data_IF_010722237486
#
_entry.id   IF_010722237486
#
_cell.length_a   1.000
_cell.length_b   1.000
_cell.length_c   1.000
_cell.angle_alpha   90.00
_cell.angle_beta   90.00
_cell.angle_gamma   90.00
#
_symmetry.space_group_name_H-M   'P 1'
#
loop_
_entity.id
_entity.type
_entity.pdbx_description
1 polymer ?
#
# COMPACT_ATOMS: atom_id res chain seq x y z
N UNK A 1 -15.75 20.54 -4.66
CA UNK A 1 -15.68 21.76 -3.90
C UNK A 1 -14.14 21.42 -3.30
N UNK A 2 -14.00 23.28 -3.90
CA UNK A 2 -12.76 23.68 -2.89
C UNK A 2 -11.66 22.94 -3.07
N UNK A 3 -10.49 23.12 -3.52
CA UNK A 3 -9.08 22.60 -3.56
C UNK A 3 -8.61 23.66 -3.13
N UNK A 4 -7.92 24.12 -1.78
CA UNK A 4 -7.72 24.90 -1.53
C UNK A 4 -6.25 24.95 -1.78
N UNK A 5 -5.64 26.04 -1.87
CA UNK A 5 -4.32 26.44 -2.72
C UNK A 5 -3.50 26.50 -1.44
N UNK A 6 -2.11 26.34 -1.21
CA UNK A 6 -1.51 26.57 -0.22
C UNK A 6 -1.40 28.06 0.23
N UNK A 7 -1.48 28.32 1.12
CA UNK A 7 -1.44 29.63 1.84
C UNK A 7 0.30 29.58 2.24
N UNK A 8 0.62 31.49 2.47
CA UNK A 8 1.27 31.57 1.92
C UNK A 8 2.54 30.93 3.41
N UNK A 9 3.62 31.17 2.68
CA UNK A 9 3.96 30.56 3.74
C UNK A 9 4.78 31.61 5.01
N UNK A 10 3.94 31.27 6.09
CA UNK A 10 3.79 32.11 7.21
C UNK A 10 5.65 31.60 7.59
N UNK A 11 5.86 33.17 7.48
CA UNK A 11 7.49 33.64 7.67
C UNK A 11 7.36 34.44 8.97
N UNK A 12 6.94 33.17 10.06
CA UNK A 12 6.89 33.80 11.30
C UNK A 12 8.17 33.43 11.89
N UNK A 13 8.95 35.41 11.91
CA UNK A 13 9.60 35.21 13.33
C UNK A 13 11.11 34.60 13.79
N UNK A 14 11.63 34.90 13.26
CA UNK A 14 13.57 34.32 13.73
C UNK A 14 13.61 34.84 14.71
N UNK A 15 13.47 34.12 16.24
CA UNK A 15 13.83 34.27 17.07
C UNK A 15 15.36 34.48 17.45
N UNK A 16 15.65 35.87 17.53
CA UNK A 16 17.21 36.78 17.38
C UNK A 16 18.32 34.85 17.36
N UNK A 17 18.92 34.37 16.45
CA UNK A 17 19.87 33.30 16.83
C UNK A 17 20.82 33.30 18.27
N UNK A 18 20.29 34.20 18.69
CA UNK A 18 21.35 34.31 19.74
C UNK A 18 20.19 33.82 20.89
N UNK A 19 19.17 34.24 20.99
CA UNK A 19 18.41 33.61 22.21
C UNK A 19 17.91 32.30 22.00
N UNK A 20 17.50 31.52 21.02
CA UNK A 20 17.96 30.17 20.36
C UNK A 20 19.19 29.26 20.97
N UNK A 21 19.89 30.32 20.56
CA UNK A 21 21.80 29.43 21.05
C UNK A 21 22.14 29.17 22.34
N UNK A 22 21.08 30.63 23.26
CA UNK A 22 21.07 30.45 24.94
C UNK A 22 20.15 30.06 25.51
N UNK A 23 19.11 29.46 25.08
CA UNK A 23 18.06 28.52 24.99
C UNK A 23 18.71 27.57 25.36
N UNK A 24 19.99 26.49 24.69
CA UNK A 24 20.57 25.51 24.49
C UNK A 24 21.03 25.19 25.98
N UNK A 25 21.51 25.89 26.72
CA UNK A 25 22.41 26.19 27.91
C UNK A 25 21.85 25.25 29.16
N UNK A 26 22.68 23.76 29.29
CA UNK A 26 22.31 22.99 30.28
C UNK A 26 22.17 23.83 31.38
N UNK A 27 21.64 22.55 32.80
CA UNK A 27 21.59 23.85 33.93
C UNK A 27 22.97 23.60 34.31
N UNK A 28 24.05 22.79 33.80
CA UNK A 28 25.60 22.95 33.94
C UNK A 28 26.01 24.15 33.25
N UNK A 29 26.21 24.69 32.16
CA UNK A 29 26.27 25.65 31.00
C UNK A 29 25.39 26.83 31.96
N UNK A 30 24.32 26.52 32.62
CA UNK A 30 23.52 27.98 33.12
C UNK A 30 24.43 28.19 34.82
N UNK A 31 24.87 27.50 35.45
CA UNK A 31 25.51 27.59 36.88
C UNK A 31 26.72 28.13 36.91
N UNK A 32 27.66 27.60 35.34
CA UNK A 32 28.92 28.01 35.23
C UNK A 32 28.82 29.46 34.75
N UNK A 33 28.13 29.99 33.69
CA UNK A 33 27.71 31.46 33.48
C UNK A 33 27.57 32.24 35.04
N UNK A 34 25.93 31.53 35.78
CA UNK A 34 26.28 32.52 37.28
C UNK A 34 26.97 32.56 38.16
N UNK A 35 27.77 31.75 37.96
CA UNK A 35 29.05 31.89 38.93
C UNK A 35 30.39 32.71 38.15
N UNK A 36 30.25 32.47 37.15
CA UNK A 36 31.41 33.75 36.48
C UNK A 36 30.92 34.87 36.52
N UNK A 37 29.68 35.32 36.41
CA UNK A 37 29.09 36.57 36.40
C UNK A 37 29.38 36.76 37.90
N UNK A 38 29.01 36.08 38.78
CA UNK A 38 28.64 36.43 40.45
C UNK A 38 30.64 36.89 40.69
N UNK A 39 31.32 35.80 40.47
CA UNK A 39 32.76 36.08 40.58
C UNK A 39 33.49 36.87 40.19
N UNK A 40 33.13 37.80 39.04
CA UNK A 40 33.63 39.01 38.12
C UNK A 40 32.61 39.78 38.98
N UNK A 41 31.54 40.11 39.44
CA UNK A 41 30.85 41.51 40.23
C UNK A 41 31.46 41.17 41.84
N UNK A 42 31.89 40.29 42.15
CA UNK A 42 32.36 40.18 43.59
C UNK A 42 33.96 40.82 43.29
N UNK A 43 34.81 40.37 42.10
CA UNK A 43 36.14 40.99 41.76
C UNK A 43 36.68 42.50 42.06
N UNK A 44 35.25 43.05 41.10
CA UNK A 44 34.74 44.69 40.98
C UNK A 44 35.32 44.98 42.32
N UNK A 45 33.71 44.47 43.39
CA UNK A 45 33.87 45.14 44.42
C UNK A 45 34.94 45.00 45.51
N UNK A 46 35.77 44.15 45.37
CA UNK A 46 36.95 43.45 46.56
C UNK A 46 38.37 44.30 45.43
N UNK A 47 38.28 44.77 44.21
CA UNK A 47 39.42 45.21 43.42
C UNK A 47 40.64 44.36 42.89
N UNK A 48 39.79 42.93 43.51
CA UNK A 48 40.98 41.88 42.79
C UNK A 48 40.95 41.02 41.70
N UNK A 49 41.78 41.59 41.26
CA UNK A 49 42.30 41.38 38.87
C UNK A 49 41.88 39.94 38.70
N UNK A 50 42.37 38.77 40.00
CA UNK A 50 42.80 37.29 39.99
C UNK A 50 41.38 36.96 39.82
N UNK A 51 40.51 37.14 40.71
CA UNK A 51 39.13 36.64 40.88
C UNK A 51 38.32 37.13 39.71
N UNK A 52 39.05 38.08 39.33
CA UNK A 52 38.17 38.74 37.63
C UNK A 52 38.61 37.88 36.47
N UNK A 53 39.88 38.04 36.78
CA UNK A 53 40.42 36.55 35.66
C UNK A 53 39.73 34.88 35.43
N UNK A 54 39.63 34.48 36.72
CA UNK A 54 38.89 33.47 36.91
C UNK A 54 36.86 34.05 36.84
N UNK A 55 36.43 34.77 36.74
CA UNK A 55 35.14 35.02 36.77
C UNK A 55 34.80 34.80 35.56
N UNK A 56 35.69 35.57 34.33
CA UNK A 56 35.49 36.08 32.74
C UNK A 56 35.78 34.55 32.33
N UNK A 57 36.79 33.42 32.92
CA UNK A 57 37.15 32.25 32.30
C UNK A 57 36.14 31.49 32.22
N UNK A 58 35.44 31.32 33.43
CA UNK A 58 34.00 30.58 33.62
C UNK A 58 32.82 31.17 33.01
N UNK A 59 32.76 32.76 32.81
CA UNK A 59 31.56 32.98 32.02
C UNK A 59 31.85 33.10 30.40
N UNK A 60 33.34 32.67 29.89
CA UNK A 60 33.49 32.86 28.48
C UNK A 60 33.62 31.57 27.72
N UNK A 61 33.65 30.08 28.97
CA UNK A 61 33.34 29.06 28.41
C UNK A 61 32.16 28.58 28.02
N UNK A 62 30.92 28.53 28.62
CA UNK A 62 29.88 28.43 27.89
C UNK A 62 29.36 28.98 26.59
N UNK A 63 30.17 30.54 26.99
CA UNK A 63 29.39 31.00 25.27
C UNK A 63 29.84 30.61 24.25
N UNK A 64 31.86 30.34 24.41
CA UNK A 64 32.30 29.45 23.47
C UNK A 64 31.41 28.20 23.06
N UNK A 65 31.72 27.75 24.05
CA UNK A 65 30.57 26.03 23.60
C UNK A 65 29.32 26.38 23.10
N UNK A 66 28.66 27.26 23.17
CA UNK A 66 27.04 27.55 22.74
C UNK A 66 27.64 28.38 21.04
N UNK A 67 28.53 29.31 20.97
CA UNK A 67 29.07 29.32 20.37
C UNK A 67 29.33 28.80 18.88
N UNK A 68 30.30 27.49 19.32
CA UNK A 68 31.09 26.45 18.43
C UNK A 68 29.64 25.27 18.14
N UNK A 69 29.05 25.11 19.28
CA UNK A 69 27.58 24.49 18.91
C UNK A 69 26.77 24.99 17.68
N UNK A 70 26.60 26.29 17.79
CA UNK A 70 25.21 26.87 16.89
C UNK A 70 26.24 26.99 15.65
N UNK A 71 27.17 27.27 15.53
CA UNK A 71 28.11 26.94 13.95
C UNK A 71 28.43 25.80 13.25
N UNK A 72 28.42 24.86 14.28
CA UNK A 72 28.43 23.56 13.86
C UNK A 72 26.96 22.74 13.44
N UNK A 73 25.95 23.22 14.23
CA UNK A 73 24.29 22.68 13.70
C UNK A 73 24.00 23.40 12.72
N UNK A 74 24.50 24.05 11.93
CA UNK A 74 24.33 24.74 10.56
C UNK A 74 25.21 24.16 9.30
N UNK A 75 26.01 23.35 9.53
CA UNK A 75 26.97 22.71 8.58
C UNK A 75 27.07 21.07 8.66
N UNK A 76 25.99 20.35 9.64
CA UNK A 76 25.56 18.93 9.80
C UNK A 76 24.68 18.73 8.55
N UNK A 77 24.23 18.26 7.85
CA UNK A 77 23.16 17.35 7.19
C UNK A 77 22.93 16.07 7.55
N UNK A 78 21.36 15.81 7.64
CA UNK A 78 21.14 14.58 7.88
C UNK A 78 20.04 13.95 6.65
N UNK A 79 20.12 12.62 6.02
CA UNK A 79 19.18 12.22 5.10
C UNK A 79 18.70 10.69 5.58
N UNK A 80 17.18 10.28 5.27
CA UNK A 80 16.89 8.85 5.91
C UNK A 80 16.91 8.72 4.23
N UNK A 81 16.99 7.39 4.41
CA UNK A 81 16.48 6.87 2.78
C UNK A 81 15.98 5.10 3.66
N UNK A 82 14.71 4.99 3.08
CA UNK A 82 14.16 3.49 2.88
C UNK A 82 14.12 2.57 2.09
N UNK A 83 14.65 1.43 2.19
CA UNK A 83 14.77 0.57 1.16
C UNK A 83 14.41 -1.00 2.01
N UNK A 84 13.34 -1.26 1.14
CA UNK A 84 12.12 -0.91 -0.12
C UNK A 84 11.06 -0.09 0.95
N UNK A 85 10.94 0.79 0.03
CA UNK A 85 9.28 1.87 0.58
C UNK A 85 8.45 1.30 0.54
N UNK A 86 8.03 0.02 0.12
CA UNK A 86 7.04 -1.13 -0.26
C UNK A 86 7.07 -2.22 0.80
N UNK A 87 6.65 -2.86 1.20
CA UNK A 87 6.65 -4.14 1.99
C UNK A 87 5.70 -4.51 2.31
N UNK A 88 5.24 -6.45 2.26
CA UNK A 88 4.13 -7.12 2.44
C UNK A 88 4.34 -6.85 4.39
N UNK A 89 3.18 -6.90 4.75
CA UNK A 89 2.86 -7.31 5.95
C UNK A 89 3.73 -8.47 6.72
N UNK A 90 4.02 -8.54 7.85
CA UNK A 90 5.34 -8.82 8.11
C UNK A 90 6.56 -8.86 7.50
N UNK A 91 7.07 -8.65 6.79
CA UNK A 91 8.30 -8.41 6.10
C UNK A 91 9.47 -6.88 6.70
N UNK A 92 10.16 -7.32 6.60
CA UNK A 92 11.55 -5.94 6.79
C UNK A 92 11.83 -5.09 6.16
N UNK A 93 11.72 -3.74 6.37
CA UNK A 93 12.18 -3.08 5.61
C UNK A 93 13.47 -2.11 6.47
N UNK A 94 14.73 -2.08 5.61
CA UNK A 94 15.84 -0.72 6.00
C UNK A 94 15.42 0.25 6.20
N UNK A 95 15.74 1.15 7.50
CA UNK A 95 15.77 2.53 7.21
C UNK A 95 17.66 3.43 7.23
N UNK A 96 18.36 3.39 6.44
CA UNK A 96 19.13 4.46 6.42
C UNK A 96 19.14 5.59 6.70
N UNK A 97 20.09 5.88 7.62
CA UNK A 97 20.09 7.63 8.12
C UNK A 97 21.75 7.68 7.95
N UNK A 98 21.93 9.17 7.14
CA UNK A 98 22.80 9.40 7.00
C UNK A 98 23.34 10.37 7.12
N UNK A 99 24.51 11.13 8.14
CA UNK A 99 24.70 12.44 8.56
C UNK A 99 25.96 12.46 8.08
N UNK A 100 26.41 13.89 7.49
CA UNK A 100 27.20 14.74 6.52
C UNK A 100 27.88 15.67 7.24
N UNK A 101 28.96 15.69 7.17
CA UNK A 101 29.27 17.01 8.15
C UNK A 101 30.43 17.88 6.73
N UNK A 102 29.74 19.13 6.60
CA UNK A 102 29.86 20.03 5.28
C UNK A 102 30.63 20.61 5.95
N UNK A 103 31.06 20.63 7.29
CA UNK A 103 32.33 21.77 7.68
C UNK A 103 34.06 20.85 7.35
N UNK A 104 34.50 21.75 7.92
CA UNK A 104 36.08 21.29 7.62
C UNK A 104 36.77 21.20 9.14
N UNK A 105 35.83 21.37 10.12
CA UNK A 105 35.72 20.67 11.33
C UNK A 105 35.31 19.59 12.02
N UNK A 106 35.92 18.90 12.87
CA UNK A 106 35.46 17.79 13.52
C UNK A 106 33.87 17.71 13.77
N UNK A 107 32.89 17.25 13.81
CA UNK A 107 32.18 17.56 14.88
C UNK A 107 32.31 16.95 16.39
N UNK A 108 31.68 17.24 17.09
CA UNK A 108 31.33 16.67 18.57
C UNK A 108 30.71 15.29 18.81
N UNK A 109 29.95 15.10 20.38
CA UNK A 109 29.39 13.78 19.42
C UNK A 109 27.69 14.24 19.38
N UNK A 110 27.19 13.41 18.33
CA UNK A 110 25.84 13.74 17.90
C UNK A 110 25.30 12.57 18.48
N UNK A 111 24.01 12.61 18.61
CA UNK A 111 22.89 11.79 19.12
C UNK A 111 21.74 12.09 17.88
N UNK A 112 21.71 11.27 16.57
CA UNK A 112 20.49 10.77 16.00
C UNK A 112 19.49 10.23 16.76
N UNK A 113 18.14 11.18 16.68
CA UNK A 113 16.67 10.06 17.23
C UNK A 113 16.33 10.34 15.94
N UNK A 114 15.80 9.15 15.02
CA UNK A 114 14.38 8.87 14.30
C UNK A 114 13.03 8.78 15.01
N UNK A 115 11.90 9.52 14.55
CA UNK A 115 10.49 8.94 15.08
C UNK A 115 9.60 8.13 14.24
N UNK A 116 9.19 7.08 14.67
CA UNK A 116 8.68 5.90 14.22
C UNK A 116 7.38 5.88 14.88
N UNK A 117 5.91 5.49 14.28
CA UNK A 117 4.97 4.95 15.01
C UNK A 117 5.31 3.63 15.38
N UNK A 118 4.62 3.58 16.61
CA UNK A 118 4.65 2.27 17.78
C UNK A 118 4.62 0.98 17.29
N UNK A 119 3.80 0.43 16.36
CA UNK A 119 3.33 -0.17 15.47
C UNK A 119 4.18 -0.81 14.74
N UNK A 120 5.37 -0.16 13.99
CA UNK A 120 6.99 -0.26 14.01
C UNK A 120 7.75 -0.21 14.77
N UNK A 121 7.93 -0.19 16.11
CA UNK A 121 8.58 -0.51 17.35
C UNK A 121 8.98 0.88 17.91
N UNK A 122 10.35 0.99 18.95
CA UNK A 122 10.43 1.94 19.58
C UNK A 122 11.57 2.88 18.75
N UNK A 123 11.51 3.85 19.64
CA UNK A 123 12.08 5.57 18.48
C UNK A 123 13.76 4.80 18.75
N UNK A 124 13.80 4.56 17.11
CA UNK A 124 15.63 4.27 17.42
C UNK A 124 16.64 5.64 17.79
N UNK A 125 17.51 5.46 18.40
CA UNK A 125 18.15 6.35 18.94
C UNK A 125 19.89 5.88 18.95
N UNK A 126 20.84 6.64 18.47
CA UNK A 126 21.91 6.67 17.61
C UNK A 126 22.96 7.62 18.11
N UNK A 127 24.42 7.06 19.14
CA UNK A 127 25.27 8.12 19.12
C UNK A 127 26.38 7.70 18.12
N UNK A 128 26.39 8.79 17.73
CA UNK A 128 27.44 8.61 16.64
C UNK A 128 28.84 9.67 17.28
N UNK A 129 29.38 9.00 17.38
CA UNK A 129 30.80 9.87 17.85
C UNK A 129 31.46 10.79 16.71
N UNK A 130 32.69 11.43 16.87
CA UNK A 130 33.38 12.59 15.84
C UNK A 130 32.49 11.97 14.49
N UNK A 131 31.94 13.05 13.81
CA UNK A 131 32.63 13.32 12.12
C UNK A 131 33.24 13.92 11.57
N UNK A 132 34.18 13.37 11.06
CA UNK A 132 35.59 14.19 10.56
C UNK A 132 34.95 15.24 9.24
N UNK A 133 35.64 16.81 9.11
CA UNK A 133 35.34 17.66 8.30
C UNK A 133 35.49 16.98 7.14
N UNK A 134 34.01 17.22 6.41
CA UNK A 134 33.95 16.60 4.88
C UNK A 134 33.33 15.35 5.08
N UNK A 135 33.34 14.77 6.24
CA UNK A 135 33.36 12.89 6.28
C UNK A 135 31.78 13.19 6.97
N UNK A 136 31.33 11.88 6.17
CA UNK A 136 29.94 11.10 6.48
C UNK A 136 30.04 9.95 7.43
N UNK A 137 28.67 10.08 8.33
CA UNK A 137 28.54 8.46 9.03
C UNK A 137 27.42 7.99 8.87
N UNK A 138 26.87 6.62 8.45
CA UNK A 138 25.74 6.00 8.13
C UNK A 138 25.35 5.33 9.30
N UNK A 139 24.12 5.10 9.94
CA UNK A 139 23.57 4.18 10.64
C UNK A 139 22.53 3.54 9.99
N UNK A 140 21.91 2.22 10.16
CA UNK A 140 20.66 1.22 9.79
C UNK A 140 19.92 0.85 11.13
N UNK A 141 18.57 0.96 10.68
CA UNK A 141 17.90 0.27 11.95
C UNK A 141 16.85 -0.52 11.07
N UNK A 142 16.11 -1.90 11.77
CA UNK A 142 15.08 -2.42 10.63
C UNK A 142 13.75 -2.17 11.26
N UNK A 143 12.82 -1.93 10.42
CA UNK A 143 11.48 -1.73 11.04
C UNK A 143 10.37 -2.83 10.40
N UNK A 144 9.45 -3.13 10.97
CA UNK A 144 9.02 -4.34 11.07
C UNK A 144 6.98 -3.83 11.45
N UNK A 145 6.00 -4.25 10.55
CA UNK A 145 4.98 -4.28 11.04
C UNK A 145 3.95 -5.39 10.30
N UNK A 146 3.13 -5.62 10.96
CA UNK A 146 2.42 -7.24 10.90
C UNK A 146 0.98 -6.77 10.16
N UNK A 147 0.63 -5.69 10.39
CA UNK A 147 -0.71 -4.30 10.34
C UNK A 147 -0.51 -3.50 9.02
N UNK A 148 -0.98 -4.15 7.82
CA UNK A 148 -1.29 -2.61 6.97
C UNK A 148 -1.27 -1.78 7.53
N UNK A 149 -0.65 -1.18 6.42
CA UNK A 149 -1.17 0.13 6.19
C UNK A 149 0.38 1.32 5.86
N UNK A 150 -0.13 2.92 5.71
CA UNK A 150 1.00 3.55 5.87
C UNK A 150 1.96 4.52 6.89
N UNK A 151 2.80 4.42 7.11
CA UNK A 151 3.11 4.43 8.35
C UNK A 151 4.36 6.05 7.98
N UNK A 152 4.34 7.19 7.96
CA UNK A 152 5.31 8.27 7.94
C UNK A 152 6.59 7.83 9.02
N UNK A 153 7.44 7.55 8.41
CA UNK A 153 8.42 7.84 9.28
C UNK A 153 9.44 9.29 9.26
N UNK A 154 9.65 9.59 10.60
CA UNK A 154 10.24 11.21 10.69
C UNK A 154 9.16 11.63 12.13
N UNK A 155 9.77 13.35 11.81
CA UNK A 155 10.86 13.64 11.28
C UNK A 155 12.62 13.29 12.30
N UNK A 156 13.20 13.67 11.72
CA UNK A 156 14.68 13.00 12.02
C UNK A 156 15.40 14.26 12.69
N UNK A 157 15.75 13.92 13.68
CA UNK A 157 16.22 14.68 15.07
C UNK A 157 17.64 14.48 15.36
N UNK A 158 18.68 15.68 14.97
CA UNK A 158 20.40 15.66 15.35
C UNK A 158 19.99 16.16 16.53
N UNK A 159 20.28 15.82 18.34
CA UNK A 159 21.01 16.57 18.95
C UNK A 159 22.90 16.56 19.25
N UNK A 160 22.77 18.26 19.05
CA UNK A 160 24.60 18.31 19.26
C UNK A 160 24.56 18.53 20.77
N UNK A 161 25.34 18.29 21.30
CA UNK A 161 26.12 18.41 22.60
C UNK A 161 27.58 18.57 22.66
N UNK A 162 27.90 19.66 23.71
CA UNK A 162 29.65 19.66 23.62
C UNK A 162 30.10 18.56 25.04
N UNK A 163 31.21 18.80 24.79
CA UNK A 163 32.16 17.48 25.51
C UNK A 163 31.95 18.19 26.89
N UNK A 164 31.64 19.01 27.65
CA UNK A 164 31.76 19.98 28.88
C UNK A 164 30.21 19.46 29.43
N UNK A 165 29.25 19.17 28.49
CA UNK A 165 27.70 19.43 28.67
C UNK A 165 27.02 20.46 29.13
N UNK A 166 27.46 21.50 29.23
CA UNK A 166 26.90 22.70 29.01
C UNK A 166 25.92 23.38 28.24
N UNK A 167 26.18 22.87 26.80
CA UNK A 167 25.05 23.32 25.96
C UNK A 167 24.65 22.08 25.00
N UNK A 168 23.56 22.29 24.85
CA UNK A 168 22.81 21.09 23.83
C UNK A 168 22.20 21.85 22.71
N UNK A 169 21.97 21.20 21.14
CA UNK A 169 20.92 21.90 20.22
C UNK A 169 20.63 20.97 19.52
N UNK A 170 19.27 21.11 19.59
CA UNK A 170 18.63 20.06 18.44
C UNK A 170 18.17 20.55 17.15
N UNK A 171 18.94 20.07 16.44
CA UNK A 171 18.45 20.59 14.99
C UNK A 171 17.38 19.21 14.15
N UNK A 172 16.14 19.74 13.87
CA UNK A 172 14.99 18.53 13.14
C UNK A 172 15.69 19.05 11.77
N UNK A 173 14.88 17.75 10.74
CA UNK A 173 15.14 17.33 9.55
C UNK A 173 13.32 17.37 9.35
N UNK A 174 12.74 18.52 8.69
CA UNK A 174 10.94 17.97 8.89
C UNK A 174 10.83 16.93 7.54
N UNK A 175 11.41 16.30 7.01
CA UNK A 175 11.87 15.52 5.63
C UNK A 175 11.00 14.36 6.33
N UNK A 176 10.00 14.14 5.88
CA UNK A 176 8.88 12.51 6.14
C UNK A 176 9.13 11.48 5.23
N UNK A 177 9.40 10.27 5.25
CA UNK A 177 9.46 9.02 4.50
C UNK A 177 8.32 8.29 4.71
N UNK A 178 7.67 7.64 3.81
CA UNK A 178 6.57 6.74 3.91
C UNK A 178 6.78 4.99 3.75
N UNK A 179 6.66 4.04 5.14
CA UNK A 179 6.82 2.83 4.62
C UNK A 179 5.44 2.71 4.16
N UNK A 180 5.05 2.12 3.30
CA UNK A 180 3.81 1.18 2.92
C UNK A 180 3.67 0.07 3.28
N UNK A 181 2.70 -0.73 3.78
CA UNK A 181 2.80 -1.94 4.38
C UNK A 181 1.63 -2.43 3.82
N UNK A 182 1.59 -3.13 2.77
CA UNK A 182 0.60 -3.97 1.80
C UNK A 182 0.37 -5.20 2.29
N UNK A 183 -1.00 -5.81 1.67
CA UNK A 183 -1.64 -6.87 2.23
C UNK A 183 -0.57 -8.40 1.86
N UNK A 184 -0.28 -9.45 2.88
CA UNK A 184 0.16 -10.09 2.35
C UNK A 184 -0.45 -11.16 1.37
N UNK A 185 0.31 -11.94 -0.25
CA UNK A 185 -0.07 -12.29 -1.20
C UNK A 185 0.40 -13.68 -1.09
N UNK A 186 -0.42 -14.45 -1.57
CA UNK A 186 -0.15 -15.68 -1.37
C UNK A 186 0.03 -16.18 -2.94
N UNK A 187 1.12 -16.99 -3.89
CA UNK A 187 1.06 -17.68 -5.02
C UNK A 187 -0.26 -18.64 -5.19
N UNK A 188 -1.24 -18.31 -5.80
CA UNK A 188 -2.20 -18.77 -6.64
C UNK A 188 -2.35 -20.28 -7.56
N UNK A 189 -2.91 -21.05 -7.47
CA UNK A 189 -2.46 -22.38 -8.76
C UNK A 189 -3.54 -21.72 -9.73
N UNK A 190 -3.20 -22.60 -10.75
CA UNK A 190 -4.11 -22.31 -12.36
C UNK A 190 -5.31 -22.76 -11.62
N UNK A 191 -6.93 -22.10 -11.49
CA UNK A 191 -8.10 -22.49 -11.57
C UNK A 191 -8.43 -22.76 -13.49
N UNK A 192 -8.70 -23.74 -13.55
CA UNK A 192 -9.36 -24.03 -14.96
C UNK A 192 -11.24 -23.62 -14.95
N UNK A 193 -11.22 -21.79 -14.84
CA UNK A 193 -12.75 -22.04 -14.57
C UNK A 193 -12.91 -21.97 -16.38
N UNK A 194 -13.55 -23.34 -16.47
CA UNK A 194 -14.44 -23.72 -17.71
C UNK A 194 -15.62 -23.23 -17.62
N UNK A 195 -16.00 -22.82 -18.57
CA UNK A 195 -17.34 -22.14 -18.57
C UNK A 195 -17.56 -20.78 -19.62
N UNK A 196 -17.98 -20.54 -20.66
CA UNK A 196 -18.90 -19.40 -21.26
C UNK A 196 -17.45 -18.06 -20.71
N UNK A 197 -16.81 -18.16 -20.31
CA UNK A 197 -15.50 -17.28 -20.50
C UNK A 197 -14.79 -17.94 -21.24
N UNK A 198 -15.08 -18.05 -22.39
CA UNK A 198 -13.99 -18.40 -23.91
C UNK A 198 -12.88 -17.42 -24.05
N UNK A 199 -12.07 -16.52 -23.19
CA UNK A 199 -11.01 -16.09 -22.76
C UNK A 199 -10.50 -16.52 -21.57
N UNK A 200 -9.87 -17.59 -21.34
CA UNK A 200 -9.23 -17.74 -20.13
C UNK A 200 -8.07 -17.81 -20.34
N UNK A 201 -7.69 -16.42 -20.15
CA UNK A 201 -6.26 -16.11 -19.22
C UNK A 201 -5.34 -16.06 -20.77
N UNK A 202 -5.50 -17.08 -21.96
CA UNK A 202 -4.36 -17.35 -22.89
C UNK A 202 -4.49 -16.21 -23.98
N UNK A 203 -4.38 -15.25 -23.78
CA UNK A 203 -4.26 -13.81 -24.65
C UNK A 203 -2.85 -14.02 -25.53
N UNK A 204 -2.87 -15.25 -25.43
CA UNK A 204 -1.36 -16.23 -26.60
C UNK A 204 -1.86 -17.12 -27.23
N UNK A 205 -3.08 -17.94 -26.95
CA UNK A 205 -3.61 -18.34 -28.04
C UNK A 205 -4.09 -17.59 -29.05
N UNK A 206 -3.23 -17.37 -29.90
CA UNK A 206 -3.28 -17.62 -31.49
C UNK A 206 -3.97 -18.75 -31.81
N UNK A 207 -5.33 -17.96 -32.02
CA UNK A 207 -6.40 -19.31 -32.68
C UNK A 207 -5.34 -19.37 -33.60
N UNK A 208 -4.85 -20.45 -34.44
CA UNK A 208 -4.52 -20.46 -35.50
C UNK A 208 -5.75 -20.66 -36.08
N UNK A 209 -5.97 -19.32 -37.15
CA UNK A 209 -7.38 -19.52 -37.80
C UNK A 209 -6.80 -20.29 -39.10
N UNK A 210 -7.46 -21.37 -38.86
CA UNK A 210 -7.44 -22.68 -40.57
C UNK A 210 -7.36 -21.29 -41.38
N UNK A 211 -6.02 -21.00 -42.36
CA UNK A 211 -6.20 -20.59 -43.25
C UNK A 211 -7.61 -20.50 -44.16
N UNK A 212 -8.50 -19.43 -44.10
CA UNK A 212 -9.52 -19.34 -44.73
C UNK A 212 -10.87 -18.37 -44.18
N UNK A 213 -10.96 -17.90 -43.42
CA UNK A 213 -11.86 -16.80 -42.36
C UNK A 213 -11.27 -15.95 -41.54
N UNK A 214 -11.13 -14.74 -42.26
CA UNK A 214 -10.89 -13.27 -41.47
C UNK A 214 -12.31 -13.17 -41.62
N UNK A 215 -13.08 -13.19 -40.21
CA UNK A 215 -14.18 -13.34 -40.52
C UNK A 215 -14.24 -11.59 -39.62
N UNK A 216 -13.64 -10.54 -40.33
CA UNK A 216 -13.56 -8.82 -39.71
C UNK A 216 -14.27 -8.15 -40.35
N UNK A 217 -15.47 -7.81 -39.90
CA UNK A 217 -16.51 -6.54 -40.42
C UNK A 217 -16.08 -5.74 -41.24
N UNK A 218 -15.81 -5.30 -42.55
CA UNK A 218 -15.07 -4.72 -42.88
C UNK A 218 -15.63 -2.90 -42.88
N UNK A 219 -15.50 -2.01 -42.92
CA UNK A 219 -16.02 -0.78 -42.87
C UNK A 219 -14.84 0.32 -44.04
N UNK A 220 -16.19 0.95 -44.13
CA UNK A 220 -15.45 2.13 -45.48
C UNK A 220 -14.46 2.60 -44.98
N UNK A 221 -13.28 3.04 -45.79
CA UNK A 221 -12.31 3.82 -45.63
C UNK A 221 -12.94 5.02 -45.65
N UNK A 222 -12.24 5.51 -44.60
CA UNK A 222 -12.17 7.22 -44.07
C UNK A 222 -10.78 7.86 -44.19
N UNK A 223 -11.44 8.84 -44.66
CA UNK A 223 -9.58 10.06 -44.79
C UNK A 223 -8.99 10.13 -43.44
N UNK A 224 -8.17 9.35 -43.48
CA UNK A 224 -6.75 9.74 -42.28
C UNK A 224 -6.69 7.91 -42.04
N UNK A 225 -7.31 6.85 -42.67
CA UNK A 225 -7.16 5.62 -42.76
C UNK A 225 -5.42 4.95 -42.91
N UNK A 226 -4.87 4.38 -42.51
CA UNK A 226 -3.89 4.09 -43.21
C UNK A 226 -3.53 3.15 -44.57
N UNK A 227 -3.83 3.50 -45.47
CA UNK A 227 -3.69 2.35 -46.73
C UNK A 227 -2.89 1.20 -46.82
N UNK A 228 -2.47 0.77 -45.95
CA UNK A 228 -1.67 -0.61 -45.87
C UNK A 228 -2.64 -1.40 -44.71
N UNK A 229 -3.66 -0.95 -44.26
CA UNK A 229 -4.94 -1.50 -43.86
C UNK A 229 -5.94 -2.12 -44.51
N UNK A 230 -5.76 -1.48 -45.94
CA UNK A 230 -7.05 -1.69 -46.98
C UNK A 230 -7.17 -3.42 -46.93
N UNK A 231 -8.49 -3.70 -47.23
CA UNK A 231 -8.92 -5.11 -47.19
C UNK A 231 -8.81 -5.27 -49.12
N UNK A 232 -7.86 -5.35 -49.48
CA UNK A 232 -8.24 -5.60 -50.75
C UNK A 232 -9.75 -6.67 -51.56
N UNK A 233 -9.59 -7.57 -50.71
CA UNK A 233 -10.37 -8.88 -51.76
C UNK A 233 -11.85 -8.08 -51.23
N UNK A 234 -12.46 -7.40 -50.31
CA UNK A 234 -13.45 -6.87 -49.57
C UNK A 234 -13.73 -5.71 -50.53
N UNK A 235 -12.60 -5.01 -50.88
CA UNK A 235 -12.95 -3.53 -51.62
C UNK A 235 -12.75 -4.06 -53.35
N UNK A 236 -12.58 -5.67 -53.53
CA UNK A 236 -12.65 -5.74 -55.11
C UNK A 236 -14.01 -6.14 -55.44
N UNK A 237 -14.87 -6.60 -54.28
CA UNK A 237 -15.97 -6.60 -54.31
C UNK A 237 -17.34 -5.19 -54.11
N UNK A 238 -16.99 -4.63 -53.05
CA UNK A 238 -17.74 -3.58 -53.06
C UNK A 238 -17.43 -2.38 -53.51
N UNK A 239 -16.72 -2.50 -54.56
CA UNK A 239 -16.26 -1.17 -55.26
C UNK A 239 -15.33 0.05 -54.23
N UNK A 240 -15.66 0.03 -53.36
CA UNK A 240 -14.99 1.24 -52.20
C UNK A 240 -14.10 0.67 -51.51
N UNK A 241 -12.92 1.64 -50.94
CA UNK A 241 -11.97 1.21 -50.25
C UNK A 241 -12.49 0.41 -49.03
N UNK A 242 -12.36 -0.50 -48.51
CA UNK A 242 -12.61 -0.90 -47.41
C UNK A 242 -11.64 -1.63 -46.40
N UNK A 243 -11.67 -0.80 -44.90
CA UNK A 243 -10.49 -1.03 -44.40
C UNK A 243 -10.91 -2.00 -43.19
N UNK A 244 -9.52 -2.89 -42.86
CA UNK A 244 -9.44 -3.73 -42.03
C UNK A 244 -9.97 -3.38 -40.38
N UNK A 245 -11.20 -3.37 -39.72
CA UNK A 245 -11.62 -2.96 -38.56
C UNK A 245 -10.62 -4.02 -36.93
N UNK A 246 -9.77 -2.95 -36.81
CA UNK A 246 -9.05 -3.76 -36.04
C UNK A 246 -9.90 -4.04 -34.70
N UNK A 247 -10.49 -5.15 -34.48
CA UNK A 247 -11.11 -5.84 -33.03
C UNK A 247 -9.66 -5.83 -31.87
N UNK A 248 -10.09 -4.93 -31.03
CA UNK A 248 -8.43 -5.25 -30.18
C UNK A 248 -9.44 -6.51 -29.12
N UNK A 249 -8.50 -6.94 -29.02
CA UNK A 249 -8.79 -8.32 -28.14
C UNK A 249 -9.45 -7.86 -27.15
N UNK A 250 -10.53 -8.30 -26.61
CA UNK A 250 -11.11 -8.06 -25.55
C UNK A 250 -10.85 -8.90 -24.24
N UNK A 251 -9.29 -8.45 -23.28
CA UNK A 251 -8.95 -9.07 -22.38
C UNK A 251 -10.44 -9.42 -21.31
N UNK A 252 -10.42 -10.49 -20.90
CA UNK A 252 -11.14 -10.96 -19.97
C UNK A 252 -11.22 -9.80 -18.58
N UNK A 253 -12.36 -9.15 -18.13
CA UNK A 253 -12.39 -8.46 -17.43
C UNK A 253 -13.10 -9.46 -16.36
N UNK A 254 -12.58 -9.04 -14.72
CA UNK A 254 -12.44 -9.79 -13.41
C UNK A 254 -13.16 -8.25 -12.55
N UNK A 255 -13.96 -8.51 -11.76
CA UNK A 255 -14.07 -7.70 -10.37
C UNK A 255 -13.51 -8.32 -9.42
N UNK A 256 -12.57 -8.24 -8.24
CA UNK A 256 -12.61 -8.38 -7.46
C UNK A 256 -13.36 -7.73 -6.13
N UNK A 257 -14.44 -8.27 -5.78
CA UNK A 257 -15.10 -7.70 -4.47
C UNK A 257 -14.42 -7.93 -3.30
N UNK A 258 -14.29 -6.63 -2.35
CA UNK A 258 -14.09 -7.06 -1.28
C UNK A 258 -14.90 -6.44 -0.20
N UNK A 259 -15.73 -6.98 0.89
CA UNK A 259 -16.18 -6.51 1.72
C UNK A 259 -15.73 -6.24 2.79
N UNK A 260 -16.33 -5.30 3.27
CA UNK A 260 -15.09 -4.20 4.24
C UNK A 260 -16.44 -3.78 5.41
N UNK A 261 -17.53 -4.38 5.24
CA UNK A 261 -18.67 -3.89 6.11
C UNK A 261 -18.54 -4.37 8.00
N UNK A 262 -17.94 -3.40 8.75
CA UNK A 262 -17.70 -3.94 9.64
C UNK A 262 -19.10 -4.68 10.47
N UNK A 263 -20.12 -4.95 10.52
CA UNK A 263 -20.63 -5.76 10.78
C UNK A 263 -20.86 -7.42 10.67
N UNK A 264 -19.91 -7.15 9.39
CA UNK A 264 -19.64 -8.52 8.29
C UNK A 264 -18.60 -9.58 9.18
N UNK A 265 -17.66 -8.46 10.06
CA UNK A 265 -16.06 -8.89 10.81
C UNK A 265 -16.22 -8.95 12.36
N UNK A 266 -15.91 -9.64 12.86
CA UNK A 266 -15.53 -10.40 14.61
C UNK A 266 -14.14 -10.49 14.56
N UNK A 267 -13.47 -10.02 15.64
CA UNK A 267 -12.16 -9.36 15.64
C UNK A 267 -11.45 -8.64 15.16
N UNK A 268 -10.69 -7.88 15.63
CA UNK A 268 -9.78 -6.89 15.16
C UNK A 268 -8.12 -7.57 15.43
N UNK A 269 -7.21 -6.94 14.65
CA UNK A 269 -5.65 -7.75 14.52
C UNK A 269 -5.59 -8.78 13.41
N UNK A 270 -4.39 -8.57 13.38
CA UNK A 270 -3.57 -9.23 11.92
C UNK A 270 -3.67 -10.85 11.49
N UNK A 271 -4.27 -11.25 12.14
CA UNK A 271 -4.64 -12.91 11.47
C UNK A 271 -6.39 -13.02 11.81
N UNK A 272 -7.10 -11.55 11.78
CA UNK A 272 -8.47 -11.66 11.72
C UNK A 272 -9.30 -11.42 10.19
N UNK A 273 -9.96 -12.10 10.40
CA UNK A 273 -11.01 -12.97 8.94
C UNK A 273 -11.12 -11.83 8.18
N UNK A 274 -10.85 -10.31 8.42
CA UNK A 274 -10.70 -9.27 7.48
C UNK A 274 -9.57 -9.13 6.97
N UNK A 275 -8.48 -9.03 7.66
CA UNK A 275 -7.04 -9.63 7.59
C UNK A 275 -6.64 -10.39 6.00
N UNK A 276 -7.67 -11.65 6.35
CA UNK A 276 -7.24 -12.41 5.93
C UNK A 276 -8.50 -12.45 3.91
N UNK A 277 -9.48 -11.78 4.09
CA UNK A 277 -10.37 -11.46 3.16
C UNK A 277 -9.15 -10.38 2.29
N UNK A 278 -8.73 -10.00 3.03
CA UNK A 278 -8.10 -8.41 2.40
C UNK A 278 -6.85 -9.15 1.52
N UNK A 279 -5.89 -9.86 2.35
CA UNK A 279 -4.91 -10.93 1.86
C UNK A 279 -5.35 -11.74 0.69
N UNK A 280 -6.97 -12.64 0.59
CA UNK A 280 -7.55 -13.12 -0.67
C UNK A 280 -7.72 -11.91 -1.35
N UNK A 281 -8.65 -11.41 -1.16
CA UNK A 281 -8.34 -9.98 -2.35
C UNK A 281 -7.40 -9.43 -3.23
N UNK A 282 -6.12 -9.51 -2.81
CA UNK A 282 -4.96 -8.71 -2.89
C UNK A 282 -4.15 -9.79 -3.98
N UNK A 283 -4.07 -11.31 -3.05
CA UNK A 283 -3.34 -12.51 -4.13
C UNK A 283 -4.13 -12.33 -5.42
N UNK A 284 -5.71 -12.92 -4.58
CA UNK A 284 -6.53 -13.22 -6.72
C UNK A 284 -6.42 -11.95 -7.22
N UNK A 285 -6.39 -10.86 -6.98
CA UNK A 285 -5.71 -9.53 -8.43
C UNK A 285 -4.92 -9.38 -8.80
N UNK A 286 -3.54 -9.60 -7.97
CA UNK A 286 -2.11 -9.90 -8.92
C UNK A 286 -2.48 -11.57 -9.08
N UNK A 287 -2.46 -12.48 -9.11
CA UNK A 287 -3.06 -13.66 -9.66
C UNK A 287 -3.45 -13.48 -11.33
N UNK A 288 -4.57 -12.71 -11.37
CA UNK A 288 -5.76 -12.39 -12.18
C UNK A 288 -4.65 -11.11 -13.23
N UNK A 289 -4.00 -10.76 -12.65
CA UNK A 289 -3.18 -9.81 -13.65
C UNK A 289 -1.80 -10.14 -14.03
N UNK A 290 -1.52 -11.18 -13.11
CA UNK A 290 -0.01 -11.94 -14.17
C UNK A 290 -1.02 -12.94 -15.46
N UNK A 291 -2.32 -13.09 -15.61
CA UNK A 291 -3.08 -14.09 -16.60
C UNK A 291 -3.50 -13.09 -17.34
N UNK A 292 -3.39 -11.75 -17.29
CA UNK A 292 -3.69 -11.00 -18.49
C UNK A 292 -5.31 -10.35 -18.38
N UNK A 293 -5.65 -10.83 -16.74
CA UNK A 293 -7.26 -9.87 -17.13
C UNK A 293 -6.84 -8.90 -16.62
N UNK A 294 -8.16 -8.10 -17.14
CA UNK A 294 -8.41 -6.49 -17.09
C UNK A 294 -9.18 -6.62 -15.29
N UNK A 295 -8.17 -6.06 -14.70
CA UNK A 295 -9.06 -6.51 -13.10
C UNK A 295 -9.07 -5.17 -12.08
N UNK A 296 -10.48 -4.92 -11.20
CA UNK A 296 -10.70 -3.83 -10.89
C UNK A 296 -10.60 -4.43 -9.49
N UNK A 297 -10.82 -4.17 -8.32
CA UNK A 297 -10.76 -3.91 -6.84
C UNK A 297 -12.71 -3.02 -6.96
N UNK A 298 -13.46 -4.11 -6.36
CA UNK A 298 -14.61 -3.24 -5.73
C UNK A 298 -14.93 -3.19 -3.86
N UNK A 299 -15.28 -2.57 -3.09
CA UNK A 299 -15.66 -2.80 -2.28
C UNK A 299 -17.10 -2.35 -1.94
N UNK A 300 -17.43 -2.89 -0.87
CA UNK A 300 -19.34 -2.83 -0.41
C UNK A 300 -19.93 -1.54 -0.72
N UNK A 301 -19.10 -0.52 -0.10
CA UNK A 301 -19.51 0.89 -0.60
C UNK A 301 -19.26 1.57 -1.78
N UNK A 302 -19.30 0.45 -2.95
CA UNK A 302 -18.79 1.21 -4.40
C UNK A 302 -18.07 1.80 -4.90
N UNK A 303 -16.74 1.91 -4.35
CA UNK A 303 -15.57 2.57 -4.35
C UNK A 303 -15.02 1.24 -5.33
N UNK A 304 -14.19 1.94 -6.02
CA UNK A 304 -13.57 1.23 -7.29
C UNK A 304 -12.13 1.61 -7.78
N UNK A 305 -11.36 0.56 -7.63
CA UNK A 305 -9.94 0.74 -8.05
C UNK A 305 -9.27 -0.09 -9.11
N UNK A 306 -8.47 0.27 -10.26
CA UNK A 306 -8.15 1.56 -10.12
C UNK A 306 -9.13 2.93 -11.39
N UNK A 307 -9.89 3.93 -10.62
CA UNK A 307 -10.96 4.47 -10.17
C UNK A 307 -10.82 5.42 -11.16
N UNK A 308 -9.82 4.99 -12.42
CA UNK A 308 -9.56 6.12 -13.27
C UNK A 308 -9.90 6.22 -15.25
N UNK A 309 -10.55 4.75 -15.18
CA UNK A 309 -11.29 4.54 -16.63
C UNK A 309 -12.64 5.07 -16.93
N UNK A 310 -13.55 4.92 -17.83
CA UNK A 310 -14.80 5.21 -18.03
C UNK A 310 -15.53 3.50 -17.57
N UNK A 311 -14.71 2.53 -17.32
CA UNK A 311 -15.22 1.40 -16.69
C UNK A 311 -14.80 0.75 -15.24
N UNK A 312 -13.38 1.66 -15.04
CA UNK A 312 -13.06 1.18 -13.60
C UNK A 312 -12.25 -0.42 -13.81
N UNK A 313 -11.31 -0.67 -14.98
CA UNK A 313 -10.74 -1.66 -14.97
C UNK A 313 -9.26 -0.80 -15.73
N UNK A 314 -7.96 -1.96 -14.64
CA UNK A 314 -7.04 -1.64 -15.69
C UNK A 314 -6.87 -1.39 -17.10
N UNK A 315 -5.70 -0.58 -17.51
CA UNK A 315 -5.17 -0.34 -19.13
C UNK A 315 -4.33 -1.08 -19.71
N UNK A 316 -4.50 -1.20 -20.59
CA UNK A 316 -2.95 -2.35 -21.07
C UNK A 316 -1.54 -1.84 -20.76
N UNK A 317 -0.48 -3.06 -21.23
CA UNK A 317 0.40 -3.49 -20.67
C UNK A 317 1.11 -2.48 -19.37
N UNK A 318 1.43 -1.58 -20.12
CA UNK A 318 2.53 -0.39 -19.80
C UNK A 318 1.44 -0.04 -18.11
N UNK A 319 0.08 0.08 -18.40
CA UNK A 319 -0.85 0.72 -16.97
C UNK A 319 -1.11 -0.61 -16.17
N UNK A 320 -0.50 -1.79 -16.21
CA UNK A 320 -1.13 -2.97 -15.52
C UNK A 320 0.10 -3.07 -13.75
N UNK A 321 0.91 -2.50 -14.17
CA UNK A 321 2.31 -2.78 -13.10
C UNK A 321 1.63 -1.12 -12.27
N UNK A 322 1.60 -0.45 -12.69
CA UNK A 322 0.93 1.01 -11.94
C UNK A 322 -0.53 0.72 -11.17
N UNK A 323 -1.57 0.36 -12.11
CA UNK A 323 -2.98 -0.39 -11.65
C UNK A 323 -2.85 -0.85 -10.53
N UNK A 324 -1.61 -2.08 -10.77
CA UNK A 324 -1.65 -3.19 -9.68
C UNK A 324 -0.68 -2.54 -8.17
N UNK A 325 -0.13 -1.78 -8.48
CA UNK A 325 0.46 -1.03 -7.51
C UNK A 325 -0.29 0.11 -6.87
N UNK A 326 -1.33 1.07 -7.30
CA UNK A 326 -2.20 1.48 -6.76
C UNK A 326 -3.27 0.50 -6.46
N UNK A 327 -4.25 -0.66 -6.77
CA UNK A 327 -5.00 -1.59 -5.73
C UNK A 327 -4.23 -2.03 -4.39
N UNK A 328 -3.15 -2.22 -4.81
CA UNK A 328 -2.57 -2.71 -3.55
C UNK A 328 -2.02 -1.65 -2.33
N UNK A 329 -1.93 -0.59 -2.68
CA UNK A 329 -1.99 1.02 -1.95
C UNK A 329 -3.38 1.03 -1.51
N UNK A 330 -4.39 0.77 -2.41
CA UNK A 330 -5.55 0.99 -1.65
C UNK A 330 -6.13 -0.26 -0.83
N UNK A 331 -6.05 -1.46 -1.15
CA UNK A 331 -6.00 -2.70 -0.16
C UNK A 331 -5.09 -1.87 1.37
N UNK A 332 -3.67 -1.51 0.79
CA UNK A 332 -3.05 -1.50 2.03
C UNK A 332 -3.57 -0.32 3.56
N UNK A 333 -4.31 1.04 3.37
CA UNK A 333 -4.99 1.63 3.77
C UNK A 333 -6.91 1.42 3.85
N UNK A 334 -6.91 0.06 3.08
CA UNK A 334 -8.93 -0.53 3.40
C UNK A 334 -8.99 -0.47 4.81
N UNK A 335 -10.40 0.05 5.42
CA UNK A 335 -10.45 0.18 6.93
C UNK A 335 -11.79 -0.65 6.94
N UNK A 336 -12.59 -0.92 7.81
CA UNK A 336 -13.72 -1.46 7.75
C UNK A 336 -14.46 -0.37 7.29
N UNK A 337 -16.02 -0.18 6.74
CA UNK A 337 -16.91 0.83 5.93
C UNK A 337 -17.59 0.36 7.31
N UNK A 338 -18.40 1.70 7.38
CA UNK A 338 -19.75 1.88 8.50
C UNK A 338 -20.96 1.19 7.76
N UNK A 339 -20.67 1.03 6.13
CA UNK A 339 -22.07 0.55 5.78
C UNK A 339 -22.52 -0.64 6.61
N UNK A 340 -23.69 -0.83 5.63
CA UNK A 340 -24.80 -1.63 6.60
C UNK A 340 -24.91 -2.93 5.27
N UNK A 341 -24.55 -2.23 4.18
CA UNK A 341 -25.01 -3.46 2.80
C UNK A 341 -24.30 -3.64 2.12
N UNK A 342 -24.55 -4.34 0.91
CA UNK A 342 -23.88 -4.36 -0.23
C UNK A 342 -24.53 -3.86 -1.74
N UNK A 343 -25.55 -2.68 -0.91
CA UNK A 343 -26.58 -2.20 -2.25
C UNK A 343 -25.77 -1.16 -3.28
N UNK A 344 -24.22 -0.30 -2.96
CA UNK A 344 -23.76 0.39 -3.82
C UNK A 344 -23.07 -0.25 -4.63
N UNK A 345 -22.50 -1.57 -4.41
CA UNK A 345 -21.61 -2.70 -4.85
C UNK A 345 -22.17 -3.38 -6.02
N UNK A 346 -23.55 -3.67 -6.06
CA UNK A 346 -24.30 -3.81 -6.85
C UNK A 346 -24.86 -2.84 -7.86
N UNK A 347 -25.34 -1.90 -7.57
CA UNK A 347 -25.47 -0.50 -8.37
C UNK A 347 -24.08 -0.27 -9.29
N UNK A 348 -22.83 -0.82 -8.71
CA UNK A 348 -21.96 -0.73 -9.73
C UNK A 348 -21.52 -1.68 -10.65
N UNK A 349 -21.78 -2.77 -10.28
CA UNK A 349 -21.81 -3.81 -10.80
C UNK A 349 -22.81 -4.05 -12.30
N UNK A 350 -24.08 -3.35 -11.55
CA UNK A 350 -25.71 -3.22 -12.48
C UNK A 350 -24.87 -2.42 -13.54
N UNK A 351 -24.11 -1.71 -13.67
CA UNK A 351 -23.88 -0.52 -14.46
C UNK A 351 -23.04 -1.30 -16.03
N UNK A 352 -22.20 -2.56 -15.64
CA UNK A 352 -21.35 -3.46 -15.78
C UNK A 352 -21.54 -4.57 -16.68
N UNK A 353 -21.03 -5.27 -17.41
CA UNK A 353 -20.79 -6.87 -17.61
C UNK A 353 -19.29 -6.98 -17.64
N UNK A 354 -19.42 -8.24 -16.45
CA UNK A 354 -18.02 -8.78 -16.17
C UNK A 354 -17.94 -10.08 -16.73
N UNK A 355 -16.50 -10.49 -16.79
CA UNK A 355 -16.36 -12.00 -17.23
C UNK A 355 -16.62 -12.96 -16.11
N UNK A 356 -15.80 -12.20 -15.06
CA UNK A 356 -15.26 -13.25 -14.17
C UNK A 356 -15.55 -12.38 -13.00
N UNK A 357 -16.49 -12.64 -11.51
CA UNK A 357 -16.76 -11.91 -10.32
C UNK A 357 -15.87 -13.23 -9.19
N UNK A 358 -15.09 -12.42 -8.69
CA UNK A 358 -14.13 -13.06 -7.26
C UNK A 358 -14.76 -12.20 -5.97
N UNK A 359 -15.77 -12.90 -5.20
CA UNK A 359 -16.02 -12.10 -4.51
C UNK A 359 -15.43 -12.60 -2.91
N UNK A 360 -14.88 -11.85 -1.39
CA UNK A 360 -14.90 -12.30 -0.27
C UNK A 360 -15.46 -11.65 0.28
N UNK A 361 -16.39 -12.03 0.89
CA UNK A 361 -17.76 -11.87 2.03
C UNK A 361 -17.10 -12.07 3.18
N UNK A 362 -17.29 -11.10 4.48
CA UNK A 362 -17.34 -11.54 5.52
C UNK A 362 -18.98 -12.59 5.78
N UNK A 363 -19.48 -12.19 7.40
CA UNK A 363 -20.87 -12.25 7.63
C UNK A 363 -21.94 -12.19 6.52
N UNK A 364 -22.97 -12.52 6.32
CA UNK A 364 -23.46 -12.20 5.53
C UNK A 364 -24.88 -12.53 6.06
N UNK A 365 -26.27 -11.68 6.35
CA UNK A 365 -27.30 -11.81 6.74
C UNK A 365 -28.04 -12.20 5.57
N UNK A 366 -29.31 -12.32 6.03
CA UNK A 366 -30.49 -12.97 4.40
C UNK A 366 -31.17 -12.22 3.53
N UNK A 367 -30.57 -10.59 3.71
CA UNK A 367 -31.12 -9.78 2.90
C UNK A 367 -29.67 -9.54 1.90
N UNK A 368 -28.58 -9.40 2.55
CA UNK A 368 -27.18 -9.46 1.77
C UNK A 368 -27.41 -11.00 1.37
N UNK A 369 -27.43 -12.13 1.11
CA UNK A 369 -27.39 -12.70 0.99
C UNK A 369 -27.87 -13.10 -0.64
N UNK A 370 -29.07 -12.41 -0.74
CA UNK A 370 -30.10 -12.09 -1.25
C UNK A 370 -29.41 -11.26 -2.38
N UNK A 371 -28.91 -10.45 -2.06
CA UNK A 371 -28.06 -9.00 -2.70
C UNK A 371 -26.86 -9.75 -3.36
N UNK A 372 -26.28 -10.54 -3.10
CA UNK A 372 -24.90 -11.28 -3.45
C UNK A 372 -25.52 -12.18 -4.53
N UNK A 373 -26.63 -12.95 -3.99
CA UNK A 373 -26.85 -14.02 -5.37
C UNK A 373 -27.36 -13.16 -6.26
N UNK A 374 -27.94 -11.69 -6.58
CA UNK A 374 -28.34 -11.18 -7.53
C UNK A 374 -26.94 -11.02 -8.53
N UNK A 375 -26.15 -10.32 -7.56
CA UNK A 375 -24.41 -10.08 -8.74
C UNK A 375 -24.62 -10.70 -9.56
N UNK A 376 -24.24 -12.54 -9.14
CA UNK A 376 -24.17 -13.43 -10.21
C UNK A 376 -24.60 -13.41 -11.43
N UNK A 377 -26.12 -12.74 -12.04
CA UNK A 377 -26.47 -13.41 -12.88
C UNK A 377 -25.93 -12.15 -14.34
N UNK A 378 -25.17 -11.43 -13.87
CA UNK A 378 -24.43 -10.31 -14.83
C UNK A 378 -23.02 -10.71 -15.39
N UNK A 379 -22.34 -11.75 -14.70
CA UNK A 379 -21.17 -12.55 -14.38
C UNK A 379 -21.17 -13.43 -15.41
N UNK A 380 -20.16 -13.62 -16.34
CA UNK A 380 -20.04 -14.98 -17.13
C UNK A 380 -19.97 -16.04 -15.33
N UNK A 381 -18.98 -15.91 -14.94
CA UNK A 381 -18.67 -16.66 -14.21
C UNK A 381 -18.23 -16.62 -12.46
N UNK A 382 -18.62 -16.85 -11.26
CA UNK A 382 -19.07 -15.97 -10.24
C UNK A 382 -18.10 -17.09 -8.59
N UNK A 383 -17.43 -16.49 -8.20
CA UNK A 383 -16.82 -17.25 -7.36
C UNK A 383 -17.00 -16.39 -5.73
N UNK A 384 -17.43 -17.05 -4.84
CA UNK A 384 -17.51 -16.44 -3.46
C UNK A 384 -16.55 -17.40 -2.68
N UNK A 385 -15.73 -16.58 -1.85
CA UNK A 385 -15.34 -17.29 -0.89
C UNK A 385 -15.83 -16.32 1.03
N UNK A 386 -16.63 -17.13 1.30
CA UNK A 386 -17.68 -16.68 2.42
C UNK A 386 -16.87 -17.03 3.94
N UNK A 387 -16.49 -16.08 5.12
CA UNK A 387 -15.46 -16.08 5.87
C UNK A 387 -16.91 -16.59 7.40
N UNK A 388 -17.12 -17.37 7.75
CA UNK A 388 -17.85 -17.63 9.01
C UNK A 388 -17.21 -16.62 10.38
N UNK A 389 -17.24 -15.18 10.51
CA UNK A 389 -17.00 -14.67 11.44
C UNK A 389 -17.28 -15.22 12.92
N UNK A 390 -18.98 -16.17 13.02
CA UNK A 390 -18.86 -16.75 14.14
C UNK A 390 -18.06 -17.94 14.74
N UNK A 391 -17.37 -18.70 13.66
CA UNK A 391 -16.46 -19.61 13.35
C UNK A 391 -14.62 -19.19 13.94
N UNK A 392 -14.59 -17.96 13.28
CA UNK A 392 -13.41 -16.86 13.53
C UNK A 392 -13.72 -16.48 14.59
N UNK A 393 -14.58 -15.95 15.59
CA UNK A 393 -14.33 -15.47 17.06
C UNK A 393 -14.24 -16.81 17.88
N UNK A 394 -14.51 -17.76 17.87
CA UNK A 394 -15.07 -19.06 18.74
C UNK A 394 -13.92 -20.24 19.07
N UNK A 395 -12.97 -20.07 17.69
CA UNK A 395 -12.65 -21.67 17.85
C UNK A 395 -13.20 -22.32 17.38
N UNK A 396 -12.20 -23.66 17.58
CA UNK A 396 -12.67 -24.72 17.13
C UNK A 396 -14.04 -25.65 17.83
N UNK A 397 -14.94 -24.91 19.18
CA UNK A 397 -15.80 -25.17 19.94
C UNK A 397 -17.13 -25.72 19.48
N UNK A 398 -17.31 -24.80 18.18
CA UNK A 398 -18.67 -24.42 17.64
C UNK A 398 -19.07 -25.11 16.56
N UNK A 399 -18.73 -26.32 15.60
CA UNK A 399 -19.57 -27.18 14.63
C UNK A 399 -21.44 -26.88 15.45
N UNK A 400 -21.64 -25.97 14.69
CA UNK A 400 -22.87 -25.52 15.16
C UNK A 400 -23.30 -25.67 13.26
N UNK A 401 -23.39 -26.59 12.81
CA UNK A 401 -23.92 -26.65 11.23
C UNK A 401 -25.32 -26.16 11.17
N UNK A 402 -25.59 -25.11 10.38
CA UNK A 402 -26.88 -24.28 10.18
C UNK A 402 -26.52 -23.02 9.51
N UNK A 403 -26.53 -22.38 9.86
CA UNK A 403 -26.56 -20.48 9.22
C UNK A 403 -25.55 -20.57 8.01
N UNK A 404 -24.57 -20.91 7.99
CA UNK A 404 -23.11 -20.93 7.18
C UNK A 404 -23.53 -21.65 6.00
N UNK A 405 -24.27 -22.83 6.20
CA UNK A 405 -24.24 -23.70 5.36
C UNK A 405 -25.79 -23.31 4.57
N UNK A 406 -26.83 -22.55 5.27
CA UNK A 406 -27.89 -22.09 4.19
C UNK A 406 -27.70 -20.58 3.52
N UNK A 407 -26.68 -20.18 3.81
CA UNK A 407 -25.94 -18.91 3.14
C UNK A 407 -25.42 -19.54 1.95
N UNK A 408 -24.52 -20.18 2.40
CA UNK A 408 -23.87 -21.11 1.08
C UNK A 408 -24.46 -21.52 -0.09
N UNK A 409 -25.79 -22.61 0.23
CA UNK A 409 -26.72 -23.29 -0.49
C UNK A 409 -27.16 -22.04 -1.34
N UNK A 410 -27.80 -20.66 -0.48
CA UNK A 410 -28.66 -19.47 -1.45
C UNK A 410 -27.73 -19.10 -2.45
N UNK A 411 -26.72 -18.88 -2.35
CA UNK A 411 -25.45 -18.26 -3.14
C UNK A 411 -25.08 -20.03 -4.32
N UNK A 412 -25.41 -20.82 -4.11
CA UNK A 412 -25.14 -21.82 -4.73
C UNK A 412 -25.84 -22.43 -6.21
N UNK A 413 -27.60 -22.09 -5.24
CA UNK A 413 -28.38 -21.92 -6.24
C UNK A 413 -28.64 -21.01 -6.94
N UNK A 414 -27.69 -19.76 -6.69
CA UNK A 414 -28.27 -18.32 -7.49
C UNK A 414 -26.47 -18.68 -8.54
N UNK A 415 -25.99 -20.05 -8.92
CA UNK A 415 -25.15 -20.16 -9.95
C UNK A 415 -23.77 -19.70 -9.20
N UNK A 416 -23.40 -19.30 -8.07
CA UNK A 416 -21.92 -19.34 -7.43
C UNK A 416 -21.12 -20.23 -7.16
N UNK A 417 -20.03 -20.24 -7.55
CA UNK A 417 -19.28 -21.17 -7.00
C UNK A 417 -18.99 -20.84 -5.23
N UNK A 418 -19.75 -21.02 -4.30
CA UNK A 418 -19.22 -20.55 -3.44
C UNK A 418 -18.50 -22.00 -2.20
N UNK A 419 -17.50 -21.35 -1.12
CA UNK A 419 -16.84 -21.93 -0.78
C UNK A 419 -16.76 -21.30 0.58
N UNK A 420 -17.24 -22.00 1.89
CA UNK A 420 -16.66 -21.53 3.10
C UNK A 420 -15.24 -21.80 3.60
N UNK A 421 -14.89 -20.42 3.90
CA UNK A 421 -13.64 -20.57 4.75
C UNK A 421 -13.23 -20.69 6.19
N UNK A 422 -12.87 -21.71 6.59
CA UNK A 422 -12.65 -22.14 8.17
C UNK A 422 -11.76 -21.28 8.58
N UNK A 423 -11.48 -21.15 10.05
CA UNK A 423 -9.96 -20.22 10.87
C UNK A 423 -8.82 -21.29 10.35
N UNK A 424 -7.83 -20.32 9.84
CA UNK A 424 -6.72 -21.09 9.79
C UNK A 424 -6.85 -21.31 8.26
N UNK A 425 -7.68 -21.13 7.32
CA UNK A 425 -7.39 -22.33 6.12
C UNK A 425 -6.18 -21.26 5.17
N UNK A 426 -5.89 -22.42 4.66
CA UNK A 426 -4.86 -21.76 3.91
C UNK A 426 -5.36 -21.68 2.35
N UNK A 427 -5.18 -19.98 1.94
CA UNK A 427 -5.69 -19.62 0.92
C UNK A 427 -5.82 -20.26 -0.53
N UNK A 428 -3.74 -21.01 -0.71
CA UNK A 428 -3.86 -21.30 -1.44
C UNK A 428 -5.11 -22.67 -1.90
N UNK A 429 -5.36 -23.70 -0.95
CA UNK A 429 -6.39 -24.64 -0.53
C UNK A 429 -7.67 -24.58 -1.00
N UNK A 430 -8.09 -23.42 -0.45
CA UNK A 430 -9.44 -22.97 -0.72
C UNK A 430 -9.71 -22.25 -1.77
N UNK A 431 -8.85 -21.98 -2.70
CA UNK A 431 -8.62 -21.51 -3.61
C UNK A 431 -8.65 -22.19 -4.77
N UNK A 432 -8.05 -23.60 -4.70
CA UNK A 432 -8.07 -24.83 -5.43
C UNK A 432 -9.14 -25.72 -5.12
N UNK A 433 -9.87 -25.92 -3.93
CA UNK A 433 -11.28 -26.10 -4.19
C UNK A 433 -12.42 -25.44 -4.72
N UNK A 434 -12.12 -23.69 -4.81
CA UNK A 434 -13.15 -23.33 -5.55
C UNK A 434 -12.93 -23.57 -7.10
N UNK A 435 -11.88 -23.72 -7.56
CA UNK A 435 -11.56 -24.10 -8.99
C UNK A 435 -12.65 -25.64 -9.20
N UNK A 436 -12.10 -26.85 -8.51
CA UNK A 436 -12.97 -28.18 -8.38
C UNK A 436 -13.91 -28.17 -8.16
N UNK A 437 -14.52 -27.43 -7.77
CA UNK A 437 -16.14 -26.91 -7.32
C UNK A 437 -16.68 -26.37 -8.36
N UNK A 438 -15.98 -25.39 -9.26
CA UNK A 438 -16.57 -24.85 -10.32
C UNK A 438 -16.28 -25.84 -11.35
N UNK A 439 -15.45 -26.78 -11.91
CA UNK A 439 -15.84 -27.31 -12.85
C UNK A 439 -16.54 -28.61 -12.63
N UNK A 440 -16.79 -29.57 -11.48
CA UNK A 440 -17.74 -30.79 -11.48
C UNK A 440 -19.10 -29.59 -11.12
N UNK A 441 -19.70 -28.70 -11.30
CA UNK A 441 -20.85 -28.09 -11.45
C UNK A 441 -21.25 -28.00 -13.01
N UNK A 442 -20.26 -27.82 -14.06
CA UNK A 442 -21.14 -28.13 -14.87
C UNK A 442 -21.31 -29.34 -15.21
N UNK A 443 -22.81 -29.68 -15.95
CA UNK A 443 -23.48 -30.74 -16.37
C UNK A 443 -22.61 -31.62 -17.34
N UNK A 444 -22.38 -32.52 -17.29
CA UNK A 444 -21.11 -33.67 -17.76
C UNK A 444 -21.47 -33.42 -19.36
N UNK A 445 -20.21 -32.96 -20.07
CA UNK A 445 -20.19 -33.16 -21.25
C UNK A 445 -18.95 -34.38 -22.06
N UNK A 446 -19.20 -35.77 -20.72
CA UNK A 446 -18.38 -37.04 -20.61
C UNK A 446 -19.39 -37.98 -20.60
N UNK A 447 -20.30 -38.27 -21.89
CA UNK A 447 -20.91 -39.35 -21.95
C UNK A 447 -20.07 -39.61 -23.47
N UNK A 448 -19.23 -40.41 -23.70
CA UNK A 448 -19.26 -41.86 -24.40
C UNK A 448 -19.16 -41.49 -26.17
N UNK A 449 -18.02 -41.87 -26.41
CA UNK A 449 -17.74 -42.07 -27.75
C UNK A 449 -16.52 -43.05 -27.70
N UNK A 450 -16.34 -44.50 -27.23
CA UNK A 450 -15.77 -45.35 -27.43
C UNK A 450 -16.44 -46.51 -28.52
N UNK A 451 -15.75 -45.56 -29.91
CA UNK A 451 -16.11 -46.39 -31.32
C UNK A 451 -14.78 -47.53 -31.28
N UNK A 452 -14.99 -48.59 -30.91
CA UNK A 452 -13.44 -49.35 -31.49
C UNK A 452 -13.85 -49.71 -32.78
N UNK A 453 -12.48 -49.33 -33.49
CA UNK A 453 -12.50 -50.50 -35.47
C UNK A 453 -11.60 -51.59 -34.68
N UNK A 454 -12.38 -52.30 -35.08
CA UNK A 454 -11.57 -53.71 -35.51
C UNK A 454 -12.58 -54.55 -36.69
#
# INVERSE_FOLDING_TARGET
MATGAPGPVDSGDRPGGLRVALGGLTTRGRSFLAAGVAAAVCAYVLGQGDLLRVGLLLAVLPLVCVTVLYRTRYRVAGSRRLSPSRVPAGSEARVHLRTDNISRMPTGLLMLQDRVPYVLGSRPRFVLDRVEGGGSREVSYRVRSDLRGRYPLGPLQLRLSDPFGMCELTRSFSAYDTLVVVPRTHALPTLRLTGQASGYGDGRRRSPALAGEDDIIPRAYRHGDDLRRVHWRSTARHGELMVRREEQPQRARCTVLLDCRRVAYQGDGPDSAFEWAVSGAASALTHLLERGFSVRLLTDDGSVAPGGGSDGYAAPAQESAESAALMMDTLAVVEHSAGGGLSRAYEVLRAGADGLLVAFFGDLDEEQAVLAARMRRRSGAAVAFVLDGAAWARGDEARASGPADDRLRTLREAGWTAVAVPLGAALTDVWQQAGEAHSGALPGAANGFSGGWS
#
